data_IF_183554493577
#
_entry.id   IF_183554493577
#
_cell.length_a   1.000
_cell.length_b   1.000
_cell.length_c   1.000
_cell.angle_alpha   90.00
_cell.angle_beta   90.00
_cell.angle_gamma   90.00
#
_symmetry.space_group_name_H-M   'P 1'
#
loop_
_entity.id
_entity.type
_entity.pdbx_description
1 polymer ?
#
# COMPACT_ATOMS: atom_id res chain seq x y z
N UNK A 1 -5.13 -15.39 -18.14
CA UNK A 1 -6.11 -15.07 -16.81
C UNK A 1 -6.54 -16.15 -15.58
N UNK A 2 -7.43 -17.27 -15.86
CA UNK A 2 -8.00 -17.51 -14.43
C UNK A 2 -6.28 -18.41 -13.63
N UNK A 3 -5.95 -19.02 -14.69
CA UNK A 3 -4.46 -19.11 -13.81
C UNK A 3 -3.77 -18.27 -13.28
N UNK A 4 -3.65 -16.98 -13.65
CA UNK A 4 -2.20 -16.02 -12.90
C UNK A 4 -3.47 -15.65 -11.66
N UNK A 5 -4.96 -15.41 -11.77
CA UNK A 5 -5.50 -15.12 -10.36
C UNK A 5 -5.28 -16.35 -9.61
N UNK A 6 -5.39 -17.46 -9.76
CA UNK A 6 -5.33 -18.70 -9.05
C UNK A 6 -4.01 -18.51 -8.20
N UNK A 7 -2.64 -18.28 -9.46
CA UNK A 7 -1.66 -18.48 -8.48
C UNK A 7 -1.81 -16.93 -7.72
N UNK A 8 -2.42 -15.68 -7.73
CA UNK A 8 -2.31 -14.84 -7.26
C UNK A 8 -3.59 -14.83 -5.77
N UNK A 9 -4.55 -15.68 -5.83
CA UNK A 9 -5.43 -15.78 -4.99
C UNK A 9 -5.45 -15.73 -3.23
N UNK A 10 -4.52 -16.29 -2.96
CA UNK A 10 -4.13 -16.28 -1.21
C UNK A 10 -3.92 -14.31 -1.34
N UNK A 11 -3.18 -14.01 -1.83
CA UNK A 11 -3.07 -12.32 -1.88
C UNK A 11 -4.31 -11.61 -2.33
N UNK A 12 -4.58 -11.82 -3.00
CA UNK A 12 -6.10 -11.07 -3.79
C UNK A 12 -7.44 -11.51 -2.70
N UNK A 13 -7.35 -12.51 -2.32
CA UNK A 13 -8.81 -12.71 -1.04
C UNK A 13 -7.78 -12.09 0.57
N UNK A 14 -6.70 -12.01 0.78
CA UNK A 14 -6.20 -10.94 1.35
C UNK A 14 -6.60 -9.57 1.75
N UNK A 15 -6.41 -8.94 0.23
CA UNK A 15 -6.42 -7.59 -0.08
C UNK A 15 -8.27 -7.42 -0.24
N UNK A 16 -8.69 -8.30 -1.06
CA UNK A 16 -10.10 -7.88 -1.10
C UNK A 16 -11.22 -7.93 0.29
N UNK A 17 -10.84 -9.13 1.37
CA UNK A 17 -11.16 -8.71 2.40
C UNK A 17 -10.75 -7.69 3.78
N UNK A 18 -9.64 -7.13 3.25
CA UNK A 18 -9.44 -5.64 3.94
C UNK A 18 -9.86 -4.38 3.24
N UNK A 19 -10.16 -4.85 1.97
CA UNK A 19 -10.84 -3.20 1.25
C UNK A 19 -12.45 -3.45 1.52
N UNK A 20 -13.00 -4.29 2.43
CA UNK A 20 -14.14 -4.40 2.91
C UNK A 20 -14.40 -3.28 3.74
N UNK A 21 -13.29 -2.12 4.51
CA UNK A 21 -13.23 -1.32 5.63
C UNK A 21 -13.25 -0.52 4.79
N UNK A 22 -12.83 -0.40 3.72
CA UNK A 22 -12.43 0.76 2.32
C UNK A 22 -13.83 1.54 2.43
N UNK A 23 -14.70 0.99 2.13
CA UNK A 23 -16.30 0.73 1.71
C UNK A 23 -17.09 0.89 3.32
N UNK A 24 -16.96 0.77 4.12
CA UNK A 24 -17.65 0.35 5.09
C UNK A 24 -18.13 1.27 6.35
N UNK A 25 -19.31 1.82 7.03
CA UNK A 25 -19.56 2.91 7.29
C UNK A 25 -19.50 2.10 9.15
N UNK A 26 -19.00 3.44 9.58
CA UNK A 26 -19.41 3.39 11.60
C UNK A 26 -20.66 2.95 11.74
N UNK A 27 -20.80 1.74 12.65
CA UNK A 27 -21.52 0.84 13.55
C UNK A 27 -22.32 1.93 14.57
N UNK A 28 -23.78 1.56 14.82
CA UNK A 28 -24.20 2.79 15.80
C UNK A 28 -23.62 3.12 16.60
N UNK A 29 -22.91 2.27 17.15
CA UNK A 29 -22.05 2.32 18.73
C UNK A 29 -21.20 3.11 18.57
N UNK A 30 -20.38 2.79 17.30
CA UNK A 30 -18.72 3.84 17.13
C UNK A 30 -19.55 5.20 16.25
N UNK A 31 -20.32 5.18 15.89
CA UNK A 31 -20.77 6.76 15.39
C UNK A 31 -21.60 7.83 16.98
N UNK A 32 -21.63 7.16 17.64
CA UNK A 32 -22.00 7.48 18.89
C UNK A 32 -21.34 8.21 19.83
N UNK A 33 -20.19 6.98 19.86
CA UNK A 33 -18.69 7.39 20.67
C UNK A 33 -17.93 8.38 19.75
N UNK A 34 -17.83 8.61 18.31
CA UNK A 34 -17.49 9.29 17.56
C UNK A 34 -18.09 10.86 18.23
N UNK A 35 -19.21 10.85 18.40
CA UNK A 35 -20.20 11.68 18.24
C UNK A 35 -19.55 12.45 19.82
N UNK A 36 -20.62 11.52 20.90
CA UNK A 36 -19.35 11.56 22.46
C UNK A 36 -18.04 12.53 22.50
N UNK A 37 -16.74 11.95 21.83
CA UNK A 37 -15.62 12.57 21.96
C UNK A 37 -15.54 13.73 20.76
N UNK A 38 -15.98 14.17 19.88
CA UNK A 38 -16.69 15.17 19.46
C UNK A 38 -17.14 16.70 20.38
N UNK A 39 -18.25 16.09 20.98
CA UNK A 39 -18.71 16.95 22.24
C UNK A 39 -17.83 17.36 23.07
N UNK A 40 -16.87 16.53 23.79
CA UNK A 40 -16.12 16.17 24.53
C UNK A 40 -14.81 17.59 24.60
N UNK A 41 -14.33 16.81 22.99
CA UNK A 41 -13.37 17.80 22.38
C UNK A 41 -13.75 19.08 21.70
N UNK A 42 -14.86 19.24 21.99
CA UNK A 42 -15.65 20.96 21.50
C UNK A 42 -15.20 20.89 19.97
N UNK A 43 -15.22 19.95 19.41
CA UNK A 43 -14.91 19.78 17.67
C UNK A 43 -16.51 20.18 17.01
N UNK A 44 -17.61 19.14 17.91
CA UNK A 44 -19.06 19.72 17.32
C UNK A 44 -19.95 19.99 18.91
N UNK A 45 -21.10 21.42 18.63
CA UNK A 45 -22.05 21.33 19.43
C UNK A 45 -23.72 21.48 19.33
N UNK A 46 -23.43 20.46 18.26
CA UNK A 46 -25.26 20.46 17.73
C UNK A 46 -25.45 18.83 17.72
N UNK A 47 -26.99 18.39 17.75
CA UNK A 47 -27.41 17.34 17.30
C UNK A 47 -26.50 15.90 17.04
N UNK A 48 -26.83 14.57 17.73
CA UNK A 48 -26.12 14.07 17.07
C UNK A 48 -26.93 13.54 15.67
N UNK A 49 -28.05 14.01 15.26
CA UNK A 49 -28.80 13.76 14.04
C UNK A 49 -27.98 14.48 13.00
N UNK A 50 -27.42 15.30 12.85
CA UNK A 50 -26.94 16.75 12.32
C UNK A 50 -25.57 15.84 12.58
N UNK A 51 -24.60 15.04 13.25
CA UNK A 51 -23.00 14.89 12.77
C UNK A 51 -23.64 13.39 12.47
N UNK A 52 -24.33 12.86 12.86
CA UNK A 52 -24.56 11.25 11.75
C UNK A 52 -24.45 11.91 10.51
N UNK A 53 -25.43 13.26 10.16
CA UNK A 53 -25.07 13.04 8.18
C UNK A 53 -23.86 13.66 7.94
N UNK A 54 -22.75 14.68 8.89
CA UNK A 54 -21.77 14.68 8.35
C UNK A 54 -20.39 13.26 8.24
N UNK A 55 -20.95 12.62 9.04
CA UNK A 55 -20.66 11.59 9.16
C UNK A 55 -20.60 10.46 8.02
N UNK A 56 -22.01 10.45 7.80
CA UNK A 56 -22.23 9.52 6.66
C UNK A 56 -21.75 10.24 5.63
N UNK A 57 -21.63 11.42 5.63
CA UNK A 57 -20.95 12.04 4.06
C UNK A 57 -19.26 11.55 3.77
N UNK A 58 -18.49 11.60 5.20
CA UNK A 58 -17.44 11.85 5.03
C UNK A 58 -16.97 10.30 5.08
N UNK A 59 -17.63 9.20 5.66
CA UNK A 59 -17.47 7.58 5.43
C UNK A 59 -18.20 7.42 3.26
N UNK A 60 -18.82 7.94 2.81
CA UNK A 60 -19.48 7.86 1.70
C UNK A 60 -18.10 8.10 0.82
N UNK A 61 -17.03 8.34 1.13
CA UNK A 61 -15.27 8.61 0.17
C UNK A 61 -14.85 7.24 0.71
N UNK A 62 -13.96 7.12 -0.03
CA UNK A 62 -13.47 5.46 0.19
C UNK A 62 -12.59 6.11 0.98
N UNK A 63 -12.08 5.02 1.97
CA UNK A 63 -10.62 5.48 2.92
C UNK A 63 -9.53 5.53 2.28
N UNK A 64 -9.17 5.52 0.93
CA UNK A 64 -7.88 5.78 0.35
C UNK A 64 -8.22 7.54 0.39
N UNK A 65 -9.37 8.09 -0.17
CA UNK A 65 -10.13 9.41 -0.09
C UNK A 65 -9.71 9.96 1.60
N UNK A 66 -10.29 9.70 1.91
CA UNK A 66 -10.53 9.99 3.67
C UNK A 66 -9.49 10.88 4.08
N UNK A 67 -8.75 11.60 4.06
CA UNK A 67 -8.43 12.73 4.64
C UNK A 67 -8.76 13.73 6.05
N UNK A 68 -7.62 13.65 6.98
CA UNK A 68 -7.99 14.95 7.91
C UNK A 68 -8.47 15.71 7.52
N UNK A 69 -7.79 16.55 7.09
CA UNK A 69 -8.31 17.99 6.21
C UNK A 69 -10.04 18.11 5.92
N UNK A 70 -10.49 17.22 5.08
CA UNK A 70 -11.67 16.34 4.82
C UNK A 70 -12.52 16.57 6.06
N UNK A 71 -12.19 15.79 7.02
CA UNK A 71 -13.00 16.20 8.15
C UNK A 71 -12.94 17.31 8.67
N UNK A 72 -11.30 17.46 8.94
CA UNK A 72 -11.60 19.30 9.90
C UNK A 72 -12.55 20.09 8.36
N UNK A 73 -12.71 20.15 7.93
CA UNK A 73 -13.85 21.28 6.92
C UNK A 73 -15.02 20.96 7.29
N UNK A 74 -15.49 19.49 7.87
CA UNK A 74 -16.73 19.11 8.20
C UNK A 74 -16.94 19.33 9.47
N UNK A 75 -16.39 19.52 10.60
CA UNK A 75 -16.25 20.10 12.22
C UNK A 75 -16.02 21.70 12.05
N UNK A 76 -16.60 22.08 13.44
CA UNK A 76 -16.64 23.18 13.45
C UNK A 76 -14.90 24.02 14.01
N UNK A 77 -13.71 23.09 14.29
CA UNK A 77 -12.70 22.92 14.63
C UNK A 77 -12.00 21.86 14.48
N UNK A 78 -10.60 22.09 13.92
CA UNK A 78 -9.47 21.54 13.50
C UNK A 78 -9.53 20.20 14.64
N UNK A 79 -9.44 18.79 14.21
CA UNK A 79 -9.45 17.43 15.12
C UNK A 79 -7.90 17.50 15.15
N UNK A 80 -7.53 16.89 16.55
CA UNK A 80 -6.16 16.44 16.81
C UNK A 80 -5.49 15.15 16.12
N UNK A 81 -4.57 14.87 16.34
CA UNK A 81 -4.44 14.19 15.48
C UNK A 81 -5.04 12.65 16.24
N UNK A 82 -4.81 12.15 17.77
CA UNK A 82 -5.15 11.39 18.17
C UNK A 82 -6.85 11.11 18.11
N UNK A 83 -7.15 12.44 17.95
CA UNK A 83 -8.89 12.31 17.67
C UNK A 83 -9.43 11.94 16.57
N UNK A 84 -8.56 11.95 15.27
CA UNK A 84 -8.30 11.39 13.95
C UNK A 84 -8.25 10.17 14.02
N UNK A 85 -7.20 9.46 15.05
CA UNK A 85 -7.29 7.60 14.88
C UNK A 85 -8.21 7.25 15.01
N UNK A 86 -9.22 7.59 16.37
CA UNK A 86 -10.43 6.64 16.66
C UNK A 86 -11.52 6.66 15.02
N UNK A 87 -11.56 7.71 14.11
CA UNK A 87 -12.09 7.40 12.83
C UNK A 87 -12.00 6.40 12.09
N UNK A 88 -10.90 6.17 12.30
CA UNK A 88 -10.22 4.43 11.84
C UNK A 88 -10.92 3.18 12.35
N UNK A 89 -11.56 2.88 11.30
CA UNK A 89 -12.58 1.38 11.37
C UNK A 89 -11.83 0.42 11.51
N UNK A 90 -11.98 -0.67 11.66
CA UNK A 90 -12.44 -2.17 12.36
C UNK A 90 -12.75 -2.91 11.94
N UNK A 91 -13.10 -4.68 11.78
CA UNK A 91 -14.21 -4.75 11.41
C UNK A 91 -15.50 -5.17 12.77
N UNK A 92 -14.99 -4.89 13.95
CA UNK A 92 -15.98 -4.38 15.20
C UNK A 92 -16.65 -3.03 14.95
N UNK A 93 -15.91 -1.82 14.82
CA UNK A 93 -16.82 -0.62 14.75
C UNK A 93 -17.04 -0.35 13.56
N UNK A 94 -17.30 -1.39 12.24
CA UNK A 94 -17.58 -1.25 10.89
C UNK A 94 -18.85 -1.93 10.98
N UNK A 95 -19.30 -1.34 9.89
CA UNK A 95 -20.92 -2.25 9.19
C UNK A 95 -20.74 -2.24 8.04
N UNK A 96 -20.27 -3.76 7.58
CA UNK A 96 -19.80 -4.12 6.16
C UNK A 96 -20.79 -4.46 5.53
N UNK A 97 -21.27 -3.77 4.36
CA UNK A 97 -22.08 -4.49 3.42
C UNK A 97 -22.14 -6.03 3.07
N UNK A 98 -23.31 -5.82 2.97
CA UNK A 98 -23.69 -7.64 2.97
C UNK A 98 -23.75 -8.30 1.24
N UNK A 99 -23.40 -6.75 0.62
CA UNK A 99 -23.65 -7.24 -0.93
C UNK A 99 -21.98 -7.49 -1.25
N UNK A 100 -21.29 -6.74 -0.65
CA UNK A 100 -19.32 -6.83 -1.23
C UNK A 100 -19.62 -8.08 -0.56
N UNK A 101 -19.78 -8.29 0.70
CA UNK A 101 -19.26 -10.24 1.37
C UNK A 101 -19.70 -10.92 0.47
N UNK A 102 -20.88 -11.02 -0.27
CA UNK A 102 -21.56 -12.01 -1.35
C UNK A 102 -20.88 -11.97 -2.66
N UNK A 103 -20.48 -11.12 -2.82
CA UNK A 103 -19.50 -10.85 -4.56
C UNK A 103 -18.19 -11.64 -3.95
N UNK A 104 -17.35 -11.02 -3.01
CA UNK A 104 -16.10 -11.77 -2.82
C UNK A 104 -16.77 -13.33 -2.72
N UNK A 105 -17.58 -13.94 -1.68
CA UNK A 105 -18.38 -15.07 -1.60
C UNK A 105 -18.25 -15.40 -3.57
N UNK A 106 -18.83 -14.98 -4.27
CA UNK A 106 -19.15 -15.54 -5.06
C UNK A 106 -17.97 -15.40 -6.03
N UNK A 107 -17.08 -14.84 -5.81
CA UNK A 107 -15.90 -14.79 -6.83
C UNK A 107 -14.87 -15.47 -6.31
N UNK A 108 -14.79 -15.90 -4.63
CA UNK A 108 -13.43 -16.59 -4.32
C UNK A 108 -14.18 -18.26 -4.53
N UNK A 109 -15.81 -18.69 -4.13
CA UNK A 109 -16.24 -19.74 -5.01
C UNK A 109 -15.64 -20.52 -6.32
N UNK A 110 -16.20 -19.34 -7.31
CA UNK A 110 -16.09 -19.59 -8.72
C UNK A 110 -14.55 -19.85 -9.16
N UNK A 111 -13.49 -18.63 -8.39
CA UNK A 111 -11.92 -19.49 -8.66
C UNK A 111 -11.60 -20.43 -7.72
N UNK A 112 -12.08 -20.94 -6.24
CA UNK A 112 -11.87 -22.02 -5.85
C UNK A 112 -12.44 -23.41 -6.49
N UNK A 113 -13.70 -23.26 -7.38
CA UNK A 113 -14.48 -24.57 -8.41
C UNK A 113 -13.66 -24.64 -9.43
N UNK A 114 -13.41 -23.33 -10.67
CA UNK A 114 -12.67 -24.05 -11.63
C UNK A 114 -11.03 -24.05 -11.76
N UNK A 115 -10.27 -23.84 -10.36
CA UNK A 115 -9.27 -24.12 -10.52
C UNK A 115 -8.93 -25.29 -9.82
N UNK A 116 -9.36 -25.78 -8.80
CA UNK A 116 -9.34 -27.16 -8.28
C UNK A 116 -9.98 -28.04 -8.80
N UNK A 117 -11.15 -27.69 -9.49
CA UNK A 117 -11.91 -29.07 -10.39
C UNK A 117 -12.54 -29.94 -9.56
N UNK A 118 -12.88 -29.23 -7.93
CA UNK A 118 -13.69 -30.19 -6.99
C UNK A 118 -15.17 -29.62 -6.74
N UNK A 119 -15.75 -30.46 -6.53
CA UNK A 119 -17.27 -30.02 -5.89
C UNK A 119 -17.34 -30.32 -4.34
N UNK A 120 -16.46 -30.25 -3.43
CA UNK A 120 -15.77 -30.56 -2.02
C UNK A 120 -16.97 -29.47 -1.52
N UNK A 121 -17.72 -29.83 -0.74
CA UNK A 121 -18.53 -29.08 0.61
C UNK A 121 -17.93 -28.18 1.35
N UNK A 122 -16.52 -28.49 1.29
CA UNK A 122 -15.58 -27.46 2.25
C UNK A 122 -15.69 -26.24 1.40
N UNK A 123 -15.60 -25.93 0.40
CA UNK A 123 -15.47 -24.92 -0.81
C UNK A 123 -16.71 -23.85 -0.97
N UNK A 124 -17.79 -24.71 -0.90
CA UNK A 124 -19.32 -24.68 -1.30
C UNK A 124 -19.54 -22.60 -0.60
N UNK A 125 -20.50 -22.03 -1.26
CA UNK A 125 -20.53 -20.61 -1.19
C UNK A 125 -20.80 -20.81 0.29
N UNK A 126 -21.88 -21.11 0.61
CA UNK A 126 -22.50 -21.27 2.68
C UNK A 126 -21.18 -21.19 3.06
N UNK A 127 -20.41 -22.35 2.73
CA UNK A 127 -18.90 -22.46 4.16
C UNK A 127 -18.18 -20.90 4.15
N UNK A 128 -17.80 -20.32 2.48
CA UNK A 128 -17.48 -19.58 2.28
C UNK A 128 -18.09 -18.06 3.15
N UNK A 129 -19.42 -18.00 2.70
CA UNK A 129 -20.11 -16.87 3.68
C UNK A 129 -20.40 -16.46 4.97
N UNK A 130 -20.23 -18.01 5.52
CA UNK A 130 -19.95 -18.35 7.20
C UNK A 130 -18.62 -17.94 7.73
N UNK A 131 -17.78 -18.41 6.69
CA UNK A 131 -16.22 -18.21 6.79
C UNK A 131 -15.96 -16.30 6.83
N UNK A 132 -16.51 -15.60 5.74
CA UNK A 132 -16.37 -14.15 5.60
C UNK A 132 -17.06 -13.61 6.62
N UNK A 133 -18.29 -14.38 6.98
CA UNK A 133 -19.29 -13.54 8.30
C UNK A 133 -18.46 -13.45 9.42
N UNK A 134 -17.82 -14.43 9.86
CA UNK A 134 -17.30 -14.46 11.19
C UNK A 134 -15.91 -13.43 10.94
N UNK A 135 -14.81 -13.40 9.96
CA UNK A 135 -14.48 -12.74 9.81
C UNK A 135 -14.80 -11.00 9.92
N UNK A 136 -16.15 -10.68 9.22
CA UNK A 136 -16.57 -8.93 9.50
C UNK A 136 -17.08 -9.26 10.26
N UNK A 137 -17.69 -10.03 11.46
CA UNK A 137 -17.92 -9.78 12.47
C UNK A 137 -17.03 -10.60 13.91
N UNK A 138 -15.95 -10.39 13.88
CA UNK A 138 -14.76 -10.94 15.03
C UNK A 138 -15.31 -10.67 16.34
N UNK A 139 -15.25 -12.00 16.91
CA UNK A 139 -15.64 -12.06 18.82
C UNK A 139 -14.55 -11.03 19.00
N UNK A 140 -14.75 -10.71 20.70
CA UNK A 140 -13.77 -9.63 21.44
C UNK A 140 -12.43 -9.47 21.26
N UNK A 141 -11.84 -11.21 21.65
CA UNK A 141 -10.81 -11.72 21.61
C UNK A 141 -10.14 -11.70 20.15
N UNK A 142 -10.61 -11.73 19.10
CA UNK A 142 -10.13 -11.77 17.64
C UNK A 142 -9.99 -10.74 16.97
N UNK A 143 -8.89 -10.87 16.39
CA UNK A 143 -8.40 -9.49 15.37
C UNK A 143 -9.43 -9.02 14.93
N UNK A 144 -9.27 -7.80 14.70
CA UNK A 144 -10.49 -7.01 13.58
C UNK A 144 -10.21 -5.79 12.72
N UNK A 145 -8.57 -6.08 12.68
CA UNK A 145 -8.08 -5.54 11.64
C UNK A 145 -6.61 -5.88 10.69
N UNK A 146 -6.22 -5.81 9.68
CA UNK A 146 -5.49 -6.48 9.10
C UNK A 146 -5.36 -7.46 8.95
N UNK A 147 -6.55 -8.07 8.64
CA UNK A 147 -6.68 -9.56 8.13
C UNK A 147 -6.16 -10.06 7.39
N UNK A 148 -5.26 -11.11 7.97
CA UNK A 148 -4.16 -12.00 6.60
C UNK A 148 -4.43 -13.39 6.10
N UNK A 149 -4.21 -13.85 5.33
CA UNK A 149 -4.24 -14.80 4.47
C UNK A 149 -4.61 -16.11 5.38
N UNK A 150 -3.54 -16.10 6.83
CA UNK A 150 -3.67 -17.18 7.38
C UNK A 150 -4.45 -16.74 9.15
N UNK A 151 -5.06 -15.49 8.92
CA UNK A 151 -6.59 -15.63 9.96
C UNK A 151 -7.84 -16.03 8.95
N UNK A 152 -7.79 -15.87 7.55
CA UNK A 152 -8.84 -16.36 6.51
C UNK A 152 -8.76 -18.07 6.83
N UNK A 153 -7.58 -18.61 6.77
CA UNK A 153 -7.70 -19.91 6.83
C UNK A 153 -8.46 -20.77 8.12
N UNK A 154 -7.41 -19.87 9.23
CA UNK A 154 -7.57 -20.40 10.62
C UNK A 154 -9.29 -20.47 10.90
N UNK A 155 -10.03 -18.93 10.24
CA UNK A 155 -11.40 -19.15 10.60
C UNK A 155 -11.85 -19.98 9.20
N UNK A 156 -11.69 -20.57 8.37
CA UNK A 156 -12.10 -21.52 7.23
C UNK A 156 -12.19 -22.82 7.81
N UNK A 157 -10.99 -23.02 8.86
CA UNK A 157 -11.32 -24.36 9.67
C UNK A 157 -12.03 -24.53 10.98
N UNK A 158 -12.31 -23.41 11.33
CA UNK A 158 -12.70 -23.28 12.60
C UNK A 158 -14.85 -23.50 12.00
N UNK A 159 -14.96 -23.10 10.88
CA UNK A 159 -16.31 -23.06 10.07
C UNK A 159 -16.71 -24.48 9.84
N UNK A 160 -15.46 -25.09 8.54
CA UNK A 160 -15.50 -26.55 8.42
C UNK A 160 -16.05 -27.21 9.49
N UNK A 161 -14.94 -27.12 10.63
CA UNK A 161 -15.10 -28.30 11.58
C UNK A 161 -16.61 -28.20 12.39
N UNK A 162 -17.14 -26.50 12.95
CA UNK A 162 -18.44 -26.32 12.97
C UNK A 162 -19.72 -27.12 12.52
N UNK A 163 -19.28 -27.20 11.27
CA UNK A 163 -20.04 -27.26 10.35
C UNK A 163 -20.07 -29.49 9.90
N UNK A 164 -18.96 -29.71 10.07
CA UNK A 164 -18.67 -30.82 9.62
C UNK A 164 -18.08 -31.75 10.10
N UNK A 165 -17.80 -31.19 11.41
CA UNK A 165 -16.61 -31.68 12.58
C UNK A 165 -15.29 -32.27 11.21
N UNK A 166 -14.95 -33.73 11.97
CA UNK A 166 -13.51 -33.94 10.83
C UNK A 166 -13.52 -34.40 10.05
N UNK A 167 -15.39 -34.90 9.13
CA UNK A 167 -15.27 -35.74 8.61
C UNK A 167 -14.43 -35.09 6.93
N UNK A 168 -14.88 -34.07 6.49
CA UNK A 168 -13.78 -33.37 5.76
C UNK A 168 -12.30 -32.67 5.52
N UNK A 169 -11.75 -33.21 7.39
CA UNK A 169 -10.39 -32.25 7.78
C UNK A 169 -9.52 -32.98 6.95
N UNK A 170 -9.29 -34.28 6.05
CA UNK A 170 -8.46 -34.60 4.98
C UNK A 170 -8.46 -33.69 3.47
N UNK A 171 -9.47 -33.36 2.91
CA UNK A 171 -10.38 -32.61 1.49
C UNK A 171 -9.76 -31.15 2.19
N UNK A 172 -10.30 -30.91 3.43
CA UNK A 172 -10.01 -29.12 3.56
C UNK A 172 -8.40 -28.76 3.87
N UNK A 173 -7.61 -29.88 4.39
CA UNK A 173 -5.95 -29.97 5.02
C UNK A 173 -5.12 -29.99 3.15
N UNK A 174 -5.38 -30.69 2.18
CA UNK A 174 -5.28 -30.71 0.94
C UNK A 174 -5.62 -29.61 0.33
N UNK A 175 -6.66 -29.25 0.34
CA UNK A 175 -6.74 -27.52 -0.15
C UNK A 175 -5.68 -26.68 0.17
N UNK A 176 -5.53 -26.56 0.92
CA UNK A 176 -4.75 -25.32 2.33
C UNK A 176 -3.64 -25.59 1.95
N UNK A 177 -3.02 -26.87 1.82
CA UNK A 177 -1.69 -27.27 1.31
C UNK A 177 -1.06 -26.29 0.49
N UNK A 178 -2.14 -26.65 -1.24
CA UNK A 178 -2.21 -25.87 -2.00
C UNK A 178 -2.15 -24.57 -2.11
N UNK A 179 -2.94 -23.89 -1.05
CA UNK A 179 -3.16 -22.39 -1.00
C UNK A 179 -1.69 -21.89 -0.20
N UNK A 180 -1.36 -22.30 0.74
CA UNK A 180 -0.23 -22.40 1.76
C UNK A 180 1.36 -22.00 0.82
N UNK A 181 1.43 -23.17 -0.26
CA UNK A 181 2.23 -23.66 -1.11
C UNK A 181 2.16 -21.86 -2.46
N UNK A 182 0.94 -21.87 -2.57
CA UNK A 182 0.56 -20.36 -3.63
C UNK A 182 0.82 -19.12 -2.85
N UNK A 183 0.74 -19.32 -1.37
CA UNK A 183 0.72 -17.82 -0.73
C UNK A 183 2.86 -18.34 -0.35
N UNK A 184 3.49 -19.04 -0.16
CA UNK A 184 4.62 -19.24 0.18
C UNK A 184 5.50 -18.62 -1.35
N UNK A 185 4.70 -18.89 -2.63
CA UNK A 185 5.63 -18.65 -3.73
C UNK A 185 5.31 -17.08 -4.81
N UNK A 186 4.12 -16.64 -3.86
CA UNK A 186 4.22 -15.02 -3.94
C UNK A 186 5.07 -14.41 -3.05
N UNK A 187 5.11 -14.81 -1.44
CA UNK A 187 6.27 -14.49 -0.64
C UNK A 187 7.59 -14.31 -1.11
N UNK A 188 8.06 -15.44 -2.12
CA UNK A 188 9.07 -15.84 -2.13
C UNK A 188 9.30 -14.86 -3.46
N UNK A 189 8.46 -14.56 -4.12
CA UNK A 189 8.86 -13.57 -5.72
C UNK A 189 8.61 -12.07 -5.11
N UNK A 190 8.06 -11.85 -3.80
CA UNK A 190 8.03 -10.53 -3.42
C UNK A 190 9.51 -10.47 -2.41
N UNK A 191 9.93 -11.18 -2.02
CA UNK A 191 11.39 -11.09 -1.45
C UNK A 191 12.53 -11.34 -2.60
N UNK A 192 12.31 -11.33 -3.46
CA UNK A 192 13.23 -11.59 -4.82
C UNK A 192 12.71 -10.20 -5.29
N UNK A 193 11.51 -9.44 -5.14
CA UNK A 193 11.39 -8.06 -5.59
C UNK A 193 11.94 -6.96 -4.76
N UNK A 194 11.84 -7.30 -3.85
CA UNK A 194 12.79 -6.39 -2.65
C UNK A 194 13.82 -7.03 -1.84
N UNK A 195 14.14 -7.94 -2.20
CA UNK A 195 15.77 -8.01 -1.71
C UNK A 195 16.47 -8.85 -2.66
N UNK A 196 15.61 -8.39 -4.05
CA UNK A 196 16.14 -7.95 -5.33
C UNK A 196 16.86 -6.84 -5.40
N UNK A 197 18.74 -6.79 -4.97
CA UNK A 197 18.72 -5.56 -5.82
C UNK A 197 18.10 -4.57 -7.26
N UNK A 198 17.64 -3.92 -7.32
CA UNK A 198 17.28 -3.06 -8.24
C UNK A 198 18.36 -3.37 -9.29
N UNK A 199 18.18 -4.24 -10.64
CA UNK A 199 19.18 -4.35 -11.31
C UNK A 199 19.24 -3.25 -11.96
N UNK A 200 20.30 -2.13 -11.87
CA UNK A 200 20.52 -1.08 -12.37
C UNK A 200 21.25 -2.21 -13.67
N UNK A 201 21.53 -1.16 -14.54
CA UNK A 201 22.79 -1.82 -15.43
C UNK A 201 23.71 -0.87 -15.17
N UNK A 202 25.06 -1.77 -15.06
CA UNK A 202 25.88 -1.52 -14.67
C UNK A 202 26.67 -0.62 -15.64
N UNK A 203 26.69 0.38 -15.38
CA UNK A 203 27.67 1.17 -16.83
C UNK A 203 29.56 0.98 -16.28
N UNK A 204 29.69 0.72 -17.39
CA UNK A 204 31.23 1.20 -17.54
C UNK A 204 31.77 2.50 -17.89
N UNK A 205 32.17 2.90 -16.77
CA UNK A 205 32.44 4.83 -16.40
C UNK A 205 34.00 3.93 -17.02
N UNK A 206 34.58 4.63 -18.09
CA UNK A 206 36.38 5.11 -18.17
C UNK A 206 36.66 5.56 -16.93
N UNK A 207 38.09 6.12 -16.50
CA UNK A 207 38.44 6.64 -15.41
C UNK A 207 38.39 7.89 -15.87
N UNK A 208 38.57 8.64 -16.70
CA UNK A 208 38.05 10.12 -17.05
C UNK A 208 36.96 10.43 -16.55
N UNK A 209 36.08 9.26 -17.23
CA UNK A 209 34.53 9.92 -16.78
C UNK A 209 34.59 9.57 -15.04
N UNK A 210 34.57 9.11 -14.30
CA UNK A 210 35.19 8.48 -13.26
C UNK A 210 35.25 9.83 -12.42
N UNK A 211 36.35 10.38 -12.66
CA UNK A 211 37.52 11.53 -12.14
C UNK A 211 36.61 12.52 -12.10
N UNK A 212 36.12 12.89 -14.03
CA UNK A 212 35.26 14.02 -14.03
C UNK A 212 33.92 13.85 -12.96
N UNK A 213 33.35 12.93 -12.91
CA UNK A 213 32.17 12.73 -11.81
C UNK A 213 32.36 12.90 -10.77
N UNK A 214 33.24 12.60 -9.63
CA UNK A 214 34.09 12.91 -8.66
C UNK A 214 34.67 14.86 -8.40
N UNK A 215 35.17 14.93 -9.37
CA UNK A 215 35.50 16.64 -9.66
C UNK A 215 33.88 17.08 -9.56
N UNK A 216 32.73 16.98 -10.60
CA UNK A 216 31.46 17.62 -10.12
C UNK A 216 31.04 17.51 -8.93
N UNK A 217 30.77 15.83 -8.34
CA UNK A 217 30.59 15.95 -6.98
C UNK A 217 31.50 16.94 -5.70
N UNK A 218 33.14 16.85 -5.99
CA UNK A 218 33.71 17.76 -5.15
C UNK A 218 33.38 19.30 -5.15
N UNK A 219 32.97 19.93 -6.55
CA UNK A 219 32.77 21.07 -6.20
C UNK A 219 31.37 21.27 -6.49
N UNK A 220 30.36 20.87 -6.22
CA UNK A 220 28.86 21.13 -6.00
C UNK A 220 28.58 20.93 -4.60
N UNK A 221 29.33 20.34 -3.65
CA UNK A 221 30.23 20.57 -2.57
C UNK A 221 30.66 22.15 -2.12
N UNK A 222 31.81 21.98 -3.11
CA UNK A 222 32.28 23.67 -2.21
C UNK A 222 31.78 24.72 -2.83
N UNK A 223 30.86 24.64 -3.31
CA UNK A 223 30.04 25.34 -4.32
C UNK A 223 31.00 26.30 -5.47
N UNK A 224 31.87 25.72 -6.06
CA UNK A 224 33.08 26.10 -6.81
C UNK A 224 32.62 26.17 -8.28
N UNK A 225 33.10 26.52 -9.03
CA UNK A 225 33.22 26.06 -10.48
C UNK A 225 32.83 24.65 -11.12
N UNK A 226 31.92 24.06 -11.58
CA UNK A 226 31.98 22.56 -11.98
C UNK A 226 32.71 22.34 -13.31
N UNK A 227 33.58 21.45 -12.97
CA UNK A 227 34.04 21.28 -14.02
C UNK A 227 33.64 20.83 -16.00
N UNK A 228 34.35 21.38 -16.75
CA UNK A 228 33.26 20.64 -18.20
C UNK A 228 33.57 19.26 -18.14
N UNK A 229 32.56 18.76 -19.03
CA UNK A 229 32.32 17.66 -19.60
C UNK A 229 33.48 17.25 -20.55
N UNK A 230 34.10 16.20 -20.20
CA UNK A 230 35.25 15.48 -21.04
C UNK A 230 34.65 15.36 -22.34
N UNK A 231 35.06 15.88 -23.37
CA UNK A 231 34.58 14.92 -24.83
C UNK A 231 34.93 13.82 -24.98
N UNK A 232 33.94 13.12 -24.48
CA UNK A 232 34.01 11.54 -24.70
C UNK A 232 34.26 11.27 -26.54
N UNK A 233 34.91 10.73 -26.46
CA UNK A 233 35.12 10.08 -28.46
C UNK A 233 34.69 8.94 -28.55
N UNK A 234 33.78 8.19 -27.33
CA UNK A 234 32.67 6.83 -27.53
C UNK A 234 31.48 7.12 -27.46
N UNK A 235 30.46 6.22 -27.23
CA UNK A 235 29.12 6.23 -27.57
C UNK A 235 28.46 6.98 -26.31
N UNK A 236 27.70 7.89 -26.63
CA UNK A 236 26.86 8.63 -25.41
C UNK A 236 26.57 8.08 -24.38
N UNK A 237 26.83 7.84 -22.99
CA UNK A 237 26.09 7.42 -21.87
C UNK A 237 24.64 8.41 -21.54
N UNK A 238 23.48 7.77 -21.64
CA UNK A 238 22.37 8.58 -21.41
C UNK A 238 22.26 9.07 -19.43
N UNK A 239 23.18 8.54 -18.66
CA UNK A 239 23.31 9.12 -17.30
C UNK A 239 24.22 9.83 -17.35
N UNK A 240 25.31 9.90 -18.00
CA UNK A 240 26.19 11.00 -17.74
C UNK A 240 26.11 12.38 -18.82
N UNK A 241 25.37 12.18 -19.89
CA UNK A 241 24.39 13.29 -20.12
C UNK A 241 23.25 13.99 -19.65
N UNK A 242 22.87 12.89 -18.83
CA UNK A 242 21.43 13.45 -18.06
C UNK A 242 22.26 14.53 -16.64
N UNK A 243 23.32 14.03 -15.77
CA UNK A 243 23.96 14.76 -15.16
C UNK A 243 24.54 16.05 -15.78
N UNK A 244 25.17 16.08 -17.02
CA UNK A 244 25.69 17.32 -17.80
C UNK A 244 24.55 18.49 -17.50
N UNK A 245 22.94 17.94 -18.49
CA UNK A 245 21.90 18.48 -18.70
C UNK A 245 21.57 19.23 -16.78
N UNK A 246 21.47 18.29 -15.35
CA UNK A 246 21.21 18.87 -14.45
C UNK A 246 22.63 20.27 -13.80
N UNK A 247 23.87 19.53 -14.72
CA UNK A 247 24.68 20.90 -14.36
C UNK A 247 24.84 21.99 -15.37
N UNK A 248 24.49 22.20 -16.22
CA UNK A 248 24.13 23.23 -17.36
C UNK A 248 22.53 23.85 -16.76
N UNK A 249 21.53 23.41 -16.09
CA UNK A 249 20.24 23.38 -15.49
C UNK A 249 21.03 24.78 -14.06
N UNK A 250 22.04 24.07 -13.36
CA UNK A 250 22.48 24.51 -12.19
C UNK A 250 23.25 25.75 -12.76
N UNK A 251 24.07 25.46 -13.57
CA UNK A 251 24.63 26.78 -13.88
C UNK A 251 24.15 28.18 -14.32
N UNK A 252 22.79 27.87 -15.48
CA UNK A 252 21.95 28.68 -15.41
C UNK A 252 21.28 29.67 -14.19
N UNK A 253 20.75 28.62 -13.18
CA UNK A 253 20.25 29.13 -11.75
C UNK A 253 20.98 29.72 -11.05
N UNK A 254 22.85 29.53 -11.02
CA UNK A 254 23.53 30.29 -10.35
C UNK A 254 23.73 31.67 -10.90
N UNK A 255 23.34 31.81 -12.70
CA UNK A 255 23.65 33.10 -13.17
C UNK A 255 22.69 33.95 -13.26
N UNK A 256 21.05 33.74 -12.84
CA UNK A 256 19.92 33.99 -12.93
C UNK A 256 19.82 34.70 -11.42
N UNK A 257 19.20 36.09 -11.89
CA UNK A 257 18.79 37.02 -10.73
C UNK A 257 16.85 36.78 -10.37
N UNK A 258 16.34 35.66 -10.66
CA UNK A 258 14.49 35.50 -10.72
C UNK A 258 14.69 34.47 -9.40
N UNK A 259 14.11 35.41 -8.36
CA UNK A 259 13.94 34.87 -7.29
C UNK A 259 13.13 33.09 -7.26
N UNK A 260 12.36 33.00 -7.86
CA UNK A 260 11.53 31.69 -8.30
C UNK A 260 12.53 30.32 -8.24
N UNK A 261 13.41 31.04 -9.59
CA UNK A 261 14.21 30.05 -9.53
C UNK A 261 15.07 29.52 -8.45
N UNK A 262 15.91 30.73 -7.77
CA UNK A 262 16.67 30.46 -6.81
C UNK A 262 16.32 29.46 -5.55
N UNK A 263 15.12 28.94 -5.44
CA UNK A 263 14.41 28.38 -4.31
C UNK A 263 14.60 27.23 -4.85
N UNK A 264 14.83 26.63 -6.22
CA UNK A 264 15.12 25.58 -7.08
C UNK A 264 16.43 25.09 -6.95
N UNK A 265 17.56 25.83 -6.62
CA UNK A 265 19.00 25.86 -6.61
C UNK A 265 19.05 24.65 -5.61
N UNK A 266 18.74 24.78 -4.28
CA UNK A 266 18.85 23.47 -3.97
C UNK A 266 18.72 21.97 -4.25
N UNK A 267 17.47 22.06 -4.59
CA UNK A 267 17.02 20.81 -5.10
C UNK A 267 17.63 20.30 -6.33
N UNK A 268 18.32 21.50 -7.29
CA UNK A 268 19.27 20.86 -8.45
C UNK A 268 20.45 20.14 -7.70
N UNK A 269 21.11 20.82 -6.63
CA UNK A 269 22.16 20.45 -5.89
C UNK A 269 22.09 19.16 -5.31
N UNK A 270 21.42 18.93 -4.79
CA UNK A 270 20.70 17.77 -3.75
C UNK A 270 20.72 16.31 -5.47
N UNK A 271 19.88 16.84 -6.40
CA UNK A 271 20.05 15.97 -7.46
C UNK A 271 20.92 15.87 -8.11
N UNK A 272 22.23 16.68 -8.59
CA UNK A 272 23.31 16.62 -9.12
C UNK A 272 24.20 15.49 -8.23
N UNK A 273 24.08 16.25 -6.80
CA UNK A 273 24.95 14.94 -5.76
C UNK A 273 24.36 13.50 -5.55
N UNK A 274 23.26 13.12 -6.03
CA UNK A 274 22.42 11.72 -5.31
C UNK A 274 22.91 11.52 -7.27
N UNK A 275 22.82 11.77 -8.52
CA UNK A 275 23.38 11.16 -9.61
C UNK A 275 25.29 10.88 -9.23
N UNK A 276 25.91 11.40 -8.89
CA UNK A 276 27.27 11.41 -9.01
C UNK A 276 27.28 10.65 -7.51
N UNK A 277 26.58 10.66 -6.69
CA UNK A 277 26.61 9.42 -5.92
C UNK A 277 26.23 8.14 -6.58
N UNK A 278 25.53 7.93 -7.56
CA UNK A 278 24.49 6.41 -8.51
C UNK A 278 25.58 5.98 -9.32
N UNK A 279 26.38 7.26 -9.47
CA UNK A 279 27.42 6.78 -10.97
C UNK A 279 29.00 6.26 -10.42
N UNK A 280 29.37 6.46 -9.31
CA UNK A 280 30.50 6.26 -8.78
C UNK A 280 30.04 4.94 -7.51
N UNK A 281 28.89 4.50 -7.11
CA UNK A 281 28.69 3.56 -6.84
C UNK A 281 28.48 2.52 -7.52
N UNK A 282 28.07 2.35 -8.93
CA UNK A 282 27.56 1.73 -9.91
C UNK A 282 28.95 1.43 -11.25
N UNK A 283 29.77 1.64 -10.69
CA UNK A 283 30.81 1.58 -11.74
C UNK A 283 31.26 0.16 -11.72
N UNK A 284 31.28 -0.67 -12.58
CA UNK A 284 32.20 -1.66 -12.78
C UNK A 284 33.68 -1.62 -12.27
N UNK A 285 34.56 -1.97 -11.48
CA UNK A 285 36.24 -1.84 -11.62
C UNK A 285 36.71 -2.68 -12.13
#
# INVERSE_FOLDING_TARGET
>A
MIKELWSSFPRLLEQRINALLDEAEPNPIKAFQLYKTCQRESLWSDTFEKFSKQLETFFALPKSERKKSSLDALLERPVDVLVWEDFHLNFRTAVVDSRSVSHLVSWAHHLMRVSLKTNSSVISADVLQRTLHYITNPPLYEKAKDITFEDFCSAWKKIVFQLFGKKHDDDLNHILKELHWLNTQLKNVEQTKEGGARFYPTIYLTQTEIDWVTDVQKSVVANCPVPKFPLSRGPQKQRLSDLERAIQLYRIVQTTQLPELLEHRDNIRVTILDRCANLLRERAR
#
